data_IF_578808222200
#
_entry.id   IF_578808222200
#
_cell.length_a   1.000
_cell.length_b   1.000
_cell.length_c   1.000
_cell.angle_alpha   90.00
_cell.angle_beta   90.00
_cell.angle_gamma   90.00
#
_symmetry.space_group_name_H-M   'P 1'
#
loop_
_entity.id
_entity.type
_entity.pdbx_description
1 polymer ?
#
# COMPACT_ATOMS: atom_id res chain seq x y z
N UNK A 1 19.78 -9.63 16.06
CA UNK A 1 19.47 -8.48 15.05
C UNK A 1 18.10 -8.69 14.26
N UNK A 2 17.32 -9.11 14.43
CA UNK A 2 16.63 -10.28 13.45
C UNK A 2 15.44 -9.85 12.39
N UNK A 3 16.20 -8.57 12.07
CA UNK A 3 15.39 -7.80 11.21
C UNK A 3 16.33 -7.41 10.09
N UNK A 4 15.61 -7.45 8.86
CA UNK A 4 16.51 -6.54 7.29
C UNK A 4 15.40 -5.37 7.84
N UNK A 5 16.35 -4.29 7.41
CA UNK A 5 15.82 -2.84 7.49
C UNK A 5 16.07 -2.45 5.70
N UNK A 6 15.23 -2.17 4.97
CA UNK A 6 15.15 -1.17 3.60
C UNK A 6 14.40 -0.18 4.03
N UNK A 7 15.16 1.38 4.23
CA UNK A 7 14.77 2.12 4.08
C UNK A 7 15.26 3.56 2.76
N UNK A 8 14.50 4.34 2.66
CA UNK A 8 14.63 5.61 1.48
C UNK A 8 15.33 5.18 0.34
N UNK A 9 14.67 3.98 -0.33
CA UNK A 9 15.61 3.57 -1.66
C UNK A 9 14.09 3.66 -2.37
N UNK A 10 15.17 4.49 -3.90
CA UNK A 10 14.71 5.08 -4.76
C UNK A 10 14.67 3.75 -5.85
N UNK A 11 14.07 3.10 -6.26
CA UNK A 11 14.28 2.07 -7.39
C UNK A 11 13.26 2.00 -8.19
N UNK A 12 13.80 1.91 -9.91
CA UNK A 12 13.59 1.74 -11.22
C UNK A 12 13.83 -0.26 -11.40
N UNK A 13 12.53 -0.90 -11.24
CA UNK A 13 12.99 -2.08 -12.25
C UNK A 13 12.10 -2.25 -13.48
N UNK A 14 13.17 -2.47 -14.25
CA UNK A 14 12.47 -2.79 -15.73
C UNK A 14 12.89 -4.31 -15.92
N UNK A 15 11.81 -5.30 -16.40
CA UNK A 15 12.19 -6.80 -16.95
C UNK A 15 10.79 -7.78 -17.04
N UNK A 16 11.10 -8.73 -17.98
CA UNK A 16 10.34 -9.75 -18.35
C UNK A 16 10.51 -10.74 -17.38
N UNK A 17 9.27 -11.01 -16.39
CA UNK A 17 9.26 -12.11 -15.54
C UNK A 17 8.45 -12.13 -14.49
N UNK A 18 7.82 -13.49 -13.95
CA UNK A 18 6.68 -13.55 -12.93
C UNK A 18 7.45 -12.76 -11.32
N UNK A 19 8.58 -12.77 -11.23
CA UNK A 19 8.69 -12.23 -9.84
C UNK A 19 10.29 -11.50 -10.11
N UNK A 20 10.45 -10.17 -9.80
CA UNK A 20 11.82 -8.84 -9.42
C UNK A 20 11.31 -9.37 -8.25
N UNK A 21 11.87 -10.81 -7.61
CA UNK A 21 11.94 -10.82 -5.82
C UNK A 21 13.45 -9.75 -5.61
N UNK A 22 12.87 -8.11 -5.63
CA UNK A 22 13.59 -7.28 -4.71
C UNK A 22 14.32 -7.78 -3.61
N UNK A 23 13.57 -8.11 -2.93
CA UNK A 23 13.58 -9.08 -1.06
C UNK A 23 12.71 -10.22 -1.21
N UNK A 24 13.36 -11.43 -1.45
CA UNK A 24 12.84 -12.75 -0.79
C UNK A 24 13.42 -13.17 0.33
N UNK A 25 12.72 -12.68 0.96
CA UNK A 25 13.47 -13.11 2.52
C UNK A 25 13.24 -14.70 3.22
N UNK A 26 14.47 -14.98 3.63
CA UNK A 26 14.74 -16.46 4.19
C UNK A 26 13.59 -16.43 5.13
N UNK A 27 12.38 -17.93 5.62
CA UNK A 27 11.77 -18.15 6.24
C UNK A 27 11.91 -17.46 7.34
N UNK A 28 11.52 -16.42 8.66
CA UNK A 28 11.40 -16.49 9.70
C UNK A 28 12.30 -15.29 10.49
N UNK A 29 12.57 -14.47 9.95
CA UNK A 29 13.52 -12.95 9.43
C UNK A 29 11.98 -11.69 9.59
N UNK A 30 11.91 -11.15 10.54
CA UNK A 30 11.25 -9.62 9.80
C UNK A 30 11.92 -9.12 9.19
N UNK A 31 10.54 -8.34 8.54
CA UNK A 31 11.58 -7.41 7.39
C UNK A 31 10.57 -6.26 7.75
N UNK A 32 11.75 -4.95 7.65
CA UNK A 32 10.70 -3.39 7.68
C UNK A 32 11.18 -2.87 6.55
N UNK A 33 10.45 -2.61 5.72
CA UNK A 33 10.16 -1.46 4.38
C UNK A 33 9.28 -0.31 4.56
N UNK A 34 10.21 0.93 4.73
CA UNK A 34 10.16 2.48 4.60
C UNK A 34 10.42 3.10 4.28
N UNK A 35 9.46 4.38 3.77
CA UNK A 35 10.13 5.40 3.36
C UNK A 35 10.64 5.24 1.47
N UNK A 36 10.30 3.92 1.10
CA UNK A 36 11.12 3.94 -0.50
C UNK A 36 10.23 4.09 -1.27
N UNK A 37 10.52 4.85 -2.64
CA UNK A 37 9.95 4.65 -3.85
C UNK A 37 9.99 3.73 -5.10
N UNK A 38 9.23 2.81 -4.96
CA UNK A 38 9.33 2.03 -5.76
C UNK A 38 8.78 1.74 -7.29
N UNK A 39 9.52 1.89 -8.31
CA UNK A 39 8.68 1.68 -9.97
C UNK A 39 9.09 0.70 -10.80
N UNK A 40 8.07 -0.08 -11.01
CA UNK A 40 7.87 -1.91 -11.75
C UNK A 40 6.90 -2.07 -12.61
N UNK A 41 8.07 -1.69 -14.01
CA UNK A 41 7.21 -2.23 -15.25
C UNK A 41 7.71 -3.28 -15.57
N UNK A 42 6.96 -4.20 -15.50
CA UNK A 42 6.36 -5.52 -15.81
C UNK A 42 5.46 -5.96 -16.91
N UNK A 43 6.21 -6.66 -18.39
CA UNK A 43 5.34 -6.77 -19.10
C UNK A 43 4.35 -7.87 -19.04
N UNK A 44 3.95 -8.69 -17.95
CA UNK A 44 3.53 -9.62 -17.69
C UNK A 44 2.08 -9.69 -16.49
N UNK A 45 1.00 -9.97 -16.20
CA UNK A 45 -0.16 -9.70 -15.83
C UNK A 45 0.65 -11.10 -14.29
N UNK A 46 1.40 -11.37 -14.13
CA UNK A 46 1.50 -12.30 -13.19
C UNK A 46 2.65 -11.59 -12.22
N UNK A 47 3.69 -10.81 -12.51
CA UNK A 47 4.66 -10.09 -11.51
C UNK A 47 3.86 -9.73 -10.58
N UNK A 48 4.64 -9.89 -9.27
CA UNK A 48 4.41 -8.97 -7.76
C UNK A 48 5.71 -7.67 -7.87
N UNK A 49 5.17 -6.76 -7.29
CA UNK A 49 5.95 -6.07 -6.94
C UNK A 49 6.91 -6.14 -5.67
N UNK A 50 6.54 -6.96 -4.44
CA UNK A 50 7.30 -7.28 -3.47
C UNK A 50 6.57 -8.70 -2.98
N UNK A 51 7.45 -10.03 -3.14
CA UNK A 51 6.92 -11.24 -2.44
C UNK A 51 7.18 -11.41 -1.16
N UNK A 52 6.46 -11.49 -0.06
CA UNK A 52 6.45 -11.59 1.07
C UNK A 52 6.08 -13.22 1.51
N UNK A 53 7.63 -14.23 1.90
CA UNK A 53 7.04 -15.30 2.64
C UNK A 53 7.60 -15.59 4.48
N UNK A 54 7.93 -14.40 4.89
CA UNK A 54 7.94 -14.04 5.97
C UNK A 54 7.50 -12.73 6.81
N UNK A 55 7.37 -12.30 8.25
CA UNK A 55 6.54 -11.31 8.40
C UNK A 55 7.20 -10.11 8.23
N UNK A 56 6.22 -8.97 8.05
CA UNK A 56 7.06 -7.57 7.13
C UNK A 56 5.86 -6.28 7.65
N UNK A 57 6.69 -5.15 8.38
CA UNK A 57 5.64 -3.78 8.14
C UNK A 57 6.22 -3.22 6.79
N UNK A 58 5.61 -2.63 6.01
CA UNK A 58 5.56 -2.20 5.02
C UNK A 58 5.00 -1.09 5.22
N UNK A 59 5.88 0.75 5.47
CA UNK A 59 4.80 1.64 5.52
C UNK A 59 5.72 2.88 5.11
N UNK A 60 4.67 4.18 4.51
CA UNK A 60 5.00 5.52 3.71
C UNK A 60 6.10 5.03 2.69
N UNK A 61 5.86 3.78 2.00
CA UNK A 61 6.24 3.78 0.30
C UNK A 61 5.15 4.06 -0.81
N UNK A 62 5.80 4.44 -1.57
CA UNK A 62 5.12 4.42 -2.88
C UNK A 62 5.29 3.16 -4.11
N UNK A 63 4.49 2.55 -4.34
CA UNK A 63 4.51 1.41 -5.27
C UNK A 63 3.52 1.72 -6.95
N UNK A 64 4.76 2.05 -7.69
CA UNK A 64 4.43 2.27 -8.81
C UNK A 64 4.34 1.32 -10.09
N UNK A 65 3.08 0.91 -10.77
CA UNK A 65 3.62 -0.81 -11.26
C UNK A 65 2.28 -0.82 -12.18
N UNK A 66 2.52 -2.18 -12.74
CA UNK A 66 1.69 -3.29 -13.64
C UNK A 66 2.17 -3.87 -13.43
N UNK A 67 1.19 -4.95 -13.53
CA UNK A 67 1.62 -6.53 -13.07
C UNK A 67 -0.12 -6.93 -11.72
N UNK A 68 0.46 -8.50 -11.14
CA UNK A 68 -0.50 -8.93 -10.73
C UNK A 68 -0.68 -8.02 -9.22
N UNK A 69 0.36 -8.27 -8.11
CA UNK A 69 -0.01 -7.32 -7.21
C UNK A 69 1.46 -6.71 -6.81
N UNK A 70 1.15 -5.19 -6.19
CA UNK A 70 2.33 -4.68 -5.52
C UNK A 70 2.80 -5.32 -4.86
N UNK A 71 2.04 -5.53 -3.69
CA UNK A 71 2.31 -6.16 -2.18
C UNK A 71 1.50 -7.67 -2.65
N UNK A 72 2.71 -8.79 -2.50
CA UNK A 72 2.10 -10.19 -2.36
C UNK A 72 2.14 -11.23 -1.33
N UNK A 73 1.45 -11.36 0.12
CA UNK A 73 1.14 -12.35 0.95
C UNK A 73 1.20 -13.78 0.84
N UNK A 74 2.76 -14.45 0.60
CA UNK A 74 2.61 -15.86 0.39
C UNK A 74 1.46 -17.02 1.95
N UNK A 75 1.25 -17.84 1.82
CA UNK A 75 1.07 -18.54 3.26
C UNK A 75 1.93 -18.46 4.46
N UNK A 76 1.70 -18.47 5.46
CA UNK A 76 2.27 -18.11 6.65
C UNK A 76 2.88 -16.83 6.58
N UNK A 77 2.98 -16.27 5.62
CA UNK A 77 3.61 -14.66 6.12
C UNK A 77 1.90 -13.62 7.29
N UNK A 78 2.84 -13.14 7.47
CA UNK A 78 2.02 -11.75 8.57
C UNK A 78 2.74 -10.63 8.07
N UNK A 79 2.13 -10.22 7.28
CA UNK A 79 2.40 -8.29 7.06
C UNK A 79 1.24 -7.12 7.37
N UNK A 80 2.08 -6.46 8.29
CA UNK A 80 1.41 -4.89 8.05
C UNK A 80 1.60 -4.09 6.68
N UNK A 81 0.82 -3.16 6.61
CA UNK A 81 0.91 -2.26 5.06
C UNK A 81 0.13 -1.11 5.47
N UNK A 82 0.84 0.24 5.74
CA UNK A 82 0.46 0.76 6.53
C UNK A 82 0.97 2.43 5.58
N UNK A 83 0.12 3.21 5.53
CA UNK A 83 0.18 4.44 4.79
C UNK A 83 1.12 4.39 3.65
N UNK A 84 0.84 3.45 2.71
CA UNK A 84 1.31 3.56 1.42
C UNK A 84 0.29 3.60 0.30
N UNK A 85 0.76 4.44 -0.90
CA UNK A 85 0.08 4.42 -2.58
C UNK A 85 0.66 3.92 -3.40
N UNK A 86 -0.29 2.88 -3.61
CA UNK A 86 0.16 2.07 -4.72
C UNK A 86 -0.59 2.45 -5.92
N UNK A 87 -0.29 2.40 -7.20
CA UNK A 87 -0.61 3.09 -8.39
C UNK A 87 -0.16 2.04 -9.51
N UNK A 88 -1.13 1.82 -10.43
CA UNK A 88 -1.04 1.27 -11.77
C UNK A 88 -1.41 -0.49 -11.63
N UNK A 89 -1.36 -1.41 -9.85
CA UNK A 89 -1.46 -2.46 -10.21
C UNK A 89 -2.53 -3.26 -10.84
N UNK A 90 -2.51 -4.24 -10.95
CA UNK A 90 -4.03 -4.95 -11.04
C UNK A 90 -4.69 -5.55 -9.60
N UNK A 91 -4.19 -6.18 -8.77
CA UNK A 91 -4.55 -5.66 -7.20
C UNK A 91 -3.10 -4.66 -6.44
N UNK A 92 -3.85 -3.85 -5.59
CA UNK A 92 -2.98 -3.17 -4.43
C UNK A 92 -1.70 -4.52 -4.14
N UNK A 93 -2.86 -4.98 -2.83
CA UNK A 93 -2.44 -5.93 -1.96
C UNK A 93 -3.44 -7.28 -2.03
N UNK A 94 -2.44 -8.35 -2.30
CA UNK A 94 -2.81 -9.67 -2.61
C UNK A 94 -2.28 -10.73 -1.30
N UNK A 95 -3.19 -11.44 -1.07
CA UNK A 95 -2.39 -12.47 -0.23
C UNK A 95 -3.11 -13.75 -0.32
N UNK A 96 -2.46 -14.73 -0.02
CA UNK A 96 -2.20 -16.02 0.59
C UNK A 96 -2.12 -16.30 2.43
N UNK A 97 -1.57 -15.17 3.07
CA UNK A 97 -1.32 -15.25 4.58
C UNK A 97 -1.89 -14.34 5.02
N UNK A 98 -2.07 -13.78 6.19
CA UNK A 98 -2.52 -12.83 6.75
C UNK A 98 -2.11 -11.01 6.77
N UNK A 99 -3.06 -10.53 6.71
CA UNK A 99 -2.38 -9.23 6.13
C UNK A 99 -3.12 -8.20 7.01
N UNK A 100 -2.54 -6.94 7.77
CA UNK A 100 -3.53 -5.61 8.23
C UNK A 100 -2.97 -4.58 7.53
N UNK A 101 -4.08 -4.21 7.00
CA UNK A 101 -3.70 -2.73 5.76
C UNK A 101 -4.46 -1.86 6.74
N UNK A 102 -3.73 -0.81 6.60
CA UNK A 102 -4.19 0.42 7.26
C UNK A 102 -3.94 1.85 6.35
N UNK A 103 -4.80 3.08 6.20
CA UNK A 103 -4.20 3.96 5.83
C UNK A 103 -3.65 4.19 4.32
N UNK A 104 -4.17 3.20 3.52
CA UNK A 104 -3.13 2.87 2.29
C UNK A 104 -4.05 3.64 0.94
N UNK A 105 -3.52 4.42 -0.11
CA UNK A 105 -3.96 4.87 -1.15
C UNK A 105 -3.97 3.87 -2.32
N UNK A 106 -4.96 3.38 -2.90
CA UNK A 106 -4.68 2.32 -4.08
C UNK A 106 -5.49 2.82 -5.14
N UNK A 107 -4.70 3.19 -6.29
CA UNK A 107 -5.06 4.34 -7.46
C UNK A 107 -4.96 3.72 -9.08
N UNK A 108 -5.53 3.64 -9.97
CA UNK A 108 -5.51 3.07 -11.32
C UNK A 108 -5.38 1.23 -11.18
N UNK A 109 -6.28 1.09 -10.27
CA UNK A 109 -5.98 -0.51 -10.06
C UNK A 109 -6.79 -0.98 -11.07
N UNK A 110 -6.54 -2.10 -12.17
CA UNK A 110 -7.54 -2.69 -12.98
C UNK A 110 -8.43 -4.03 -12.57
N UNK A 111 -7.99 -4.61 -11.36
CA UNK A 111 -8.25 -6.05 -10.87
C UNK A 111 -8.70 -5.65 -9.26
N UNK A 112 -8.79 -6.74 -8.38
CA UNK A 112 -9.00 -6.21 -7.11
C UNK A 112 -8.19 -5.77 -6.36
N UNK A 113 -8.65 -4.71 -5.83
CA UNK A 113 -7.41 -3.90 -5.49
C UNK A 113 -6.90 -4.00 -3.89
N UNK A 114 -7.78 -5.18 -3.07
CA UNK A 114 -7.33 -5.67 -1.78
C UNK A 114 -8.06 -7.36 -2.27
N UNK A 115 -6.92 -8.35 -1.95
CA UNK A 115 -7.81 -9.53 -2.63
C UNK A 115 -7.10 -10.77 -1.78
N UNK A 116 -8.27 -11.54 -0.93
CA UNK A 116 -7.77 -12.75 -0.45
C UNK A 116 -7.48 -13.92 -1.44
N UNK A 117 -6.92 -14.94 -1.46
CA UNK A 117 -6.55 -15.84 -2.24
C UNK A 117 -6.34 -17.29 -1.35
N UNK A 118 -6.66 -18.59 -1.52
CA UNK A 118 -6.39 -19.89 -1.27
C UNK A 118 -6.48 -19.59 0.50
N UNK A 119 -7.44 -19.17 1.01
CA UNK A 119 -7.36 -19.24 2.29
C UNK A 119 -6.86 -17.78 3.42
N UNK A 120 -6.17 -17.02 2.67
CA UNK A 120 -5.30 -15.79 3.10
C UNK A 120 -6.68 -14.65 3.40
N UNK A 121 -6.03 -13.78 4.36
CA UNK A 121 -7.18 -13.16 5.00
C UNK A 121 -6.54 -11.76 5.30
N UNK A 122 -7.92 -10.42 5.37
CA UNK A 122 -7.57 -9.56 5.59
C UNK A 122 -7.65 -9.58 7.27
N UNK A 123 -7.12 -8.81 8.49
CA UNK A 123 -7.25 -9.20 9.70
C UNK A 123 -8.32 -8.38 9.64
N UNK A 124 -9.18 -8.24 11.11
CA UNK A 124 -10.26 -7.40 11.82
C UNK A 124 -10.10 -5.71 11.35
N UNK A 125 -8.59 -5.73 11.96
CA UNK A 125 -7.97 -3.96 12.17
C UNK A 125 -7.68 -3.23 10.70
N UNK A 126 -8.22 -4.28 9.89
CA UNK A 126 -7.59 -3.69 8.43
C UNK A 126 -8.46 -2.58 8.49
N UNK A 127 -8.29 -1.07 7.39
CA UNK A 127 -9.30 -0.13 8.44
C UNK A 127 -8.96 1.16 7.24
N UNK A 128 -9.18 2.68 7.09
CA UNK A 128 -9.03 3.92 6.28
C UNK A 128 -8.08 3.76 5.64
N UNK A 129 -8.37 2.53 4.07
CA UNK A 129 -8.09 2.42 2.88
C UNK A 129 -8.62 2.86 1.83
N UNK A 130 -8.64 3.61 0.78
CA UNK A 130 -8.83 3.63 0.01
C UNK A 130 -8.77 3.00 -1.75
N UNK A 131 -9.38 2.91 -1.89
CA UNK A 131 -9.18 2.07 -3.26
C UNK A 131 -10.04 2.05 -4.44
N UNK A 132 -9.59 2.77 -5.28
CA UNK A 132 -10.10 2.78 -6.87
C UNK A 132 -10.35 1.62 -7.62
N UNK A 133 -11.81 1.44 -8.11
CA UNK A 133 -12.09 0.35 -8.89
C UNK A 133 -13.01 0.47 -9.79
N UNK A 134 -12.99 -0.34 -10.76
CA UNK A 134 -13.66 0.26 -11.75
C UNK A 134 -14.89 -0.98 -12.64
N UNK A 135 -15.04 -1.93 -11.65
CA UNK A 135 -16.06 -2.87 -11.52
C UNK A 135 -16.86 -3.47 -9.94
N UNK A 136 -17.27 -4.97 -9.95
CA UNK A 136 -17.72 -5.23 -8.87
C UNK A 136 -17.03 -5.85 -7.63
N UNK A 137 -17.27 -5.65 -6.44
CA UNK A 137 -17.29 -6.21 -5.01
C UNK A 137 -16.16 -6.44 -4.40
N UNK A 138 -16.49 -5.23 -3.59
CA UNK A 138 -16.11 -4.50 -2.04
C UNK A 138 -15.67 -5.59 -1.25
N UNK A 139 -14.33 -5.97 -1.02
CA UNK A 139 -13.63 -7.21 0.15
C UNK A 139 -14.54 -6.40 1.61
N UNK A 140 -15.85 -7.63 1.69
CA UNK A 140 -15.56 -7.92 3.19
C UNK A 140 -15.07 -8.27 4.53
N UNK A 141 -14.30 -7.38 4.69
CA UNK A 141 -13.24 -7.78 5.52
C UNK A 141 -14.49 -7.20 7.28
N UNK A 142 -14.09 -8.09 8.06
CA UNK A 142 -14.64 -8.89 9.42
C UNK A 142 -15.08 -7.10 10.24
N UNK A 143 -15.71 -5.91 10.17
CA UNK A 143 -16.78 -5.28 10.75
C UNK A 143 -16.69 -3.83 10.62
N UNK A 144 -17.85 -2.88 10.58
CA UNK A 144 -17.94 -1.52 10.79
C UNK A 144 -17.39 -0.79 9.82
N UNK A 145 -17.44 -0.94 8.69
CA UNK A 145 -17.49 -0.13 7.42
C UNK A 145 -18.69 0.84 7.16
N UNK A 146 -18.69 1.84 8.73
CA UNK A 146 -19.92 2.65 8.69
C UNK A 146 -19.39 4.04 8.39
N UNK A 147 -18.34 4.25 8.60
CA UNK A 147 -17.52 6.02 8.57
C UNK A 147 -16.65 6.03 7.84
N UNK A 148 -16.16 4.60 6.41
CA UNK A 148 -15.49 5.18 5.45
C UNK A 148 -16.13 5.50 4.58
N UNK A 149 -14.94 6.55 3.67
CA UNK A 149 -15.54 6.72 2.43
C UNK A 149 -14.57 5.99 1.77
N UNK A 150 -14.92 4.63 1.44
CA UNK A 150 -14.53 4.06 0.26
C UNK A 150 -14.58 4.59 -0.41
N UNK A 151 -13.59 5.58 -1.42
CA UNK A 151 -14.04 6.32 -1.96
C UNK A 151 -14.10 4.98 -3.68
N UNK A 152 -15.07 4.63 -3.70
CA UNK A 152 -15.30 3.06 -4.83
C UNK A 152 -15.63 4.27 -6.50
N UNK A 153 -15.43 5.11 -6.26
CA UNK A 153 -15.63 6.36 -7.73
C UNK A 153 -14.29 5.61 -8.32
N UNK A 154 -14.18 6.11 -9.83
CA UNK A 154 -12.79 6.52 -10.17
C UNK A 154 -12.47 8.11 -10.27
N UNK A 155 -10.99 8.27 -9.51
CA UNK A 155 -10.63 9.29 -8.92
C UNK A 155 -9.97 9.35 -10.12
N UNK A 156 -10.00 11.00 -10.78
CA UNK A 156 -8.68 12.02 -11.51
C UNK A 156 -7.41 11.77 -10.16
N UNK A 157 -6.19 11.22 -11.32
CA UNK A 157 -4.69 11.28 -9.94
C UNK A 157 -4.53 12.54 -9.99
N UNK A 158 -4.69 13.54 -10.73
CA UNK A 158 -4.56 15.17 -10.98
C UNK A 158 -5.20 15.73 -10.09
N UNK A 159 -6.32 15.05 -9.21
CA UNK A 159 -7.31 15.80 -7.99
C UNK A 159 -6.41 15.40 -7.08
N UNK A 160 -5.78 14.15 -6.92
CA UNK A 160 -5.38 13.81 -5.90
C UNK A 160 -3.94 14.24 -5.57
N UNK A 161 -3.06 14.25 -6.38
CA UNK A 161 -1.87 13.91 -6.44
C UNK A 161 -0.82 15.44 -7.07
N UNK A 162 -0.01 15.88 -6.78
CA UNK A 162 0.56 17.01 -7.07
C UNK A 162 1.39 16.83 -8.84
N UNK A 163 1.71 16.30 -9.01
CA UNK A 163 2.12 15.68 -10.80
C UNK A 163 2.30 14.35 -10.72
N UNK A 164 1.49 13.75 -10.67
CA UNK A 164 1.29 12.03 -11.07
C UNK A 164 2.02 12.08 -12.52
N UNK A 165 1.94 12.83 -13.65
CA UNK A 165 2.22 12.56 -14.79
C UNK A 165 3.86 12.48 -14.76
N UNK A 166 4.43 13.40 -13.84
CA UNK A 166 6.23 13.45 -13.59
C UNK A 166 6.15 12.06 -12.51
N UNK A 167 5.42 11.30 -12.18
CA UNK A 167 5.51 10.48 -10.92
C UNK A 167 5.86 10.89 -9.95
N UNK A 168 5.38 12.35 -9.63
CA UNK A 168 5.20 12.97 -8.14
C UNK A 168 4.09 12.60 -7.28
N UNK A 169 3.59 12.03 -6.25
CA UNK A 169 2.69 11.34 -6.11
C UNK A 169 2.80 11.89 -4.67
N UNK A 170 3.33 12.98 -4.52
CA UNK A 170 2.83 13.66 -3.10
C UNK A 170 1.24 14.00 -3.13
N UNK A 171 1.07 13.92 -2.09
CA UNK A 171 -0.29 14.48 -2.25
C UNK A 171 -0.67 16.18 -1.53
N UNK A 172 -1.71 15.89 -2.89
CA UNK A 172 -2.32 17.65 -2.93
C UNK A 172 -3.07 18.51 -1.88
N UNK A 173 -2.67 19.66 -1.58
CA UNK A 173 -3.65 20.09 -0.35
C UNK A 173 -4.98 20.09 -0.82
N UNK A 174 -6.31 19.65 -0.26
CA UNK A 174 -7.74 19.65 -0.38
C UNK A 174 -7.92 18.38 -1.10
N UNK A 175 -7.07 17.30 -0.94
CA UNK A 175 -7.05 16.18 -1.87
C UNK A 175 -8.04 15.68 -0.77
N UNK A 176 -9.02 14.51 -1.22
CA UNK A 176 -10.20 13.93 -0.01
C UNK A 176 -9.39 12.76 0.52
N UNK A 177 -7.95 12.65 0.41
CA UNK A 177 -7.19 12.09 1.28
C UNK A 177 -6.55 12.52 2.53
N UNK A 178 -6.56 13.92 2.42
CA UNK A 178 -6.29 14.47 3.75
C UNK A 178 -6.97 14.37 4.55
N UNK A 179 -6.28 14.12 5.98
CA UNK A 179 -6.92 13.85 7.14
C UNK A 179 -8.47 12.92 7.26
N UNK A 180 -8.41 12.21 6.14
CA UNK A 180 -9.29 10.99 6.06
C UNK A 180 -8.70 9.35 6.76
N UNK A 181 -7.50 9.63 7.22
CA UNK A 181 -7.09 8.56 7.95
C UNK A 181 -6.84 8.29 9.80
N UNK A 182 -6.17 7.25 10.14
CA UNK A 182 -6.34 7.09 11.60
C UNK A 182 -4.78 8.17 11.57
N UNK A 183 -4.65 8.72 12.74
CA UNK A 183 -3.36 9.18 13.13
C UNK A 183 -2.68 8.77 14.12
N UNK A 184 -1.31 8.31 14.43
CA UNK A 184 -0.42 8.41 15.26
C UNK A 184 -1.27 8.56 16.91
N UNK A 185 -1.80 9.47 17.11
CA UNK A 185 -2.28 9.12 18.84
C UNK A 185 -3.69 8.51 18.52
N UNK A 186 -4.26 7.88 17.59
CA UNK A 186 -5.90 7.03 17.87
C UNK A 186 -4.72 5.23 17.63
N UNK A 187 -3.74 5.39 16.88
CA UNK A 187 -3.36 4.14 16.42
C UNK A 187 -1.52 4.06 16.21
N UNK A 188 -1.06 3.01 17.11
CA UNK A 188 0.50 3.52 17.57
C UNK A 188 1.57 2.96 16.51
N UNK A 189 0.60 1.92 15.44
CA UNK A 189 1.24 1.15 14.17
C UNK A 189 1.55 2.63 13.42
N UNK A 190 0.71 4.13 13.20
CA UNK A 190 1.02 4.82 12.16
C UNK A 190 2.06 5.61 12.45
N UNK A 191 2.89 5.65 11.35
CA UNK A 191 4.33 6.50 12.02
C UNK A 191 4.04 7.93 12.31
N UNK A 192 4.66 8.34 12.80
CA UNK A 192 5.00 9.92 13.21
C UNK A 192 5.49 11.07 12.09
N UNK A 193 5.59 9.96 11.06
CA UNK A 193 6.25 11.00 9.60
C UNK A 193 6.02 10.08 8.36
N UNK A 194 5.72 10.96 7.59
CA UNK A 194 5.80 10.75 6.03
C UNK A 194 6.80 10.03 5.08
N UNK A 195 6.86 9.99 3.94
CA UNK A 195 7.84 9.25 3.62
C UNK A 195 9.08 10.26 3.35
N UNK A 196 8.97 11.67 3.06
CA UNK A 196 9.92 13.44 3.56
C UNK A 196 10.41 13.01 4.39
N UNK A 197 9.70 12.48 5.82
CA UNK A 197 9.87 13.03 7.15
C UNK A 197 9.17 13.89 7.84
N UNK A 198 8.07 14.49 6.98
CA UNK A 198 7.04 15.45 7.45
C UNK A 198 6.14 14.69 8.52
N UNK A 199 5.87 15.42 9.50
CA UNK A 199 5.35 15.19 10.66
C UNK A 199 3.72 14.55 10.32
N UNK A 200 3.37 13.45 11.06
CA UNK A 200 2.12 13.06 11.35
C UNK A 200 1.38 13.29 12.68
N UNK A 201 0.88 13.98 13.02
CA UNK A 201 0.00 13.79 14.74
C UNK A 201 -1.28 13.90 14.71
N UNK A 202 -2.16 14.23 15.67
CA UNK A 202 -3.52 14.47 16.00
C UNK A 202 -4.14 13.03 15.61
N UNK A 203 -5.64 12.58 15.92
CA UNK A 203 -6.22 11.63 15.85
C UNK A 203 -6.39 11.07 14.21
N UNK A 204 -6.27 11.80 13.57
CA UNK A 204 -6.74 11.76 11.93
C UNK A 204 -5.34 12.00 11.16
N UNK A 205 -5.07 11.29 10.22
CA UNK A 205 -4.10 12.03 9.40
C UNK A 205 -4.05 11.72 7.68
N UNK A 206 -3.33 12.25 6.78
CA UNK A 206 -3.58 12.03 5.59
C UNK A 206 -3.74 9.95 5.36
N UNK A 207 -4.49 9.88 4.06
CA UNK A 207 -3.95 7.95 3.94
C UNK A 207 -2.74 8.38 2.90
N UNK A 208 -2.15 7.27 2.38
CA UNK A 208 -0.87 6.93 1.56
C UNK A 208 0.47 6.93 2.23
N UNK A 209 1.24 7.21 1.70
CA UNK A 209 2.81 7.75 1.50
C UNK A 209 3.19 8.67 2.75
N UNK A 210 2.40 9.95 1.82
CA UNK A 210 2.82 11.83 1.79
C UNK A 210 1.60 12.28 2.60
N UNK A 211 1.77 13.21 3.23
CA UNK A 211 0.84 13.74 3.69
C UNK A 211 0.53 15.19 3.14
N UNK A 212 -0.42 15.82 2.91
CA UNK A 212 -0.94 16.77 1.97
C UNK A 212 -0.05 17.94 2.74
N UNK A 213 0.59 19.44 1.77
CA UNK A 213 0.50 20.50 1.98
C UNK A 213 2.29 20.83 1.79
N UNK A 214 2.98 19.51 1.68
CA UNK A 214 4.22 19.65 1.53
C UNK A 214 4.89 20.86 -0.08
#
# INVERSE_FOLDING_TARGET
VDHLLVDGIQMLITGSGRSNDIIDPERGQKYIIRNCYLRMELDNSSGYGIDLKSPADIYNCVFQGTGSAAIFAFPGAEVNVYNNTLVGWTNAIKNEGSVRAINNIAIGASGKVFRSKDGGVFTADSDYNSAEYSGQGIVKAPRKNIEMPWHLQQVDQNEVFIDPANHDFRLKPGSLFENAGVGPEANPLIPATDIEGRPRSGALTSLGADVAGG
#
